data_IF_304396795210
#
_entry.id   IF_304396795210
#
_cell.length_a   1.000
_cell.length_b   1.000
_cell.length_c   1.000
_cell.angle_alpha   90.00
_cell.angle_beta   90.00
_cell.angle_gamma   90.00
#
_symmetry.space_group_name_H-M   'P 1'
#
loop_
_entity.id
_entity.type
_entity.pdbx_description
1 polymer ?
#
# COMPACT_ATOMS: atom_id res chain seq x y z
N UNK A 1 -9.30 17.10 -9.87
CA UNK A 1 -7.83 16.43 -9.79
C UNK A 1 -8.02 16.33 -7.27
N UNK A 2 -7.79 14.92 -7.40
CA UNK A 2 -7.76 14.91 -5.48
C UNK A 2 -6.23 15.32 -5.34
N UNK A 3 -5.70 16.21 -4.31
CA UNK A 3 -4.70 15.99 -3.71
C UNK A 3 -4.44 14.52 -3.14
N UNK A 4 -2.79 14.62 -3.80
CA UNK A 4 -2.47 13.42 -3.08
C UNK A 4 -1.26 13.08 -2.00
N UNK A 5 -1.70 12.67 -0.68
CA UNK A 5 -0.61 12.92 0.72
C UNK A 5 0.19 11.68 0.48
N UNK A 6 1.44 11.81 0.77
CA UNK A 6 2.39 10.74 1.23
C UNK A 6 2.81 10.98 2.68
N UNK A 7 2.64 9.68 3.45
CA UNK A 7 3.26 9.62 4.86
C UNK A 7 3.75 8.23 5.03
N UNK A 8 4.59 8.96 6.13
CA UNK A 8 5.59 7.16 6.60
C UNK A 8 4.39 7.06 7.86
N UNK A 9 4.11 5.47 7.47
CA UNK A 9 3.36 4.70 8.60
C UNK A 9 4.23 4.99 10.08
N UNK A 10 3.69 5.63 11.06
CA UNK A 10 4.33 5.12 12.56
C UNK A 10 3.89 3.99 13.34
N UNK A 11 4.57 3.67 13.89
CA UNK A 11 4.03 2.62 14.81
C UNK A 11 4.51 2.91 16.35
N UNK A 12 3.07 2.57 16.76
CA UNK A 12 2.74 2.70 18.62
C UNK A 12 2.30 1.81 19.26
N UNK A 13 2.91 1.49 20.55
CA UNK A 13 2.52 0.38 21.67
C UNK A 13 1.21 0.80 22.11
N UNK A 14 0.45 0.84 21.71
CA UNK A 14 -1.24 0.71 21.83
C UNK A 14 -1.41 0.59 23.24
N UNK A 15 0.03 0.12 24.06
CA UNK A 15 -0.84 -0.06 25.88
C UNK A 15 0.09 0.69 26.73
N UNK A 16 1.08 1.40 25.77
CA UNK A 16 1.96 2.40 26.77
C UNK A 16 2.00 3.72 25.86
N UNK A 17 1.36 3.96 25.00
CA UNK A 17 1.63 5.09 24.14
C UNK A 17 0.01 5.47 23.57
N UNK A 18 -0.06 6.95 23.86
CA UNK A 18 -0.86 7.66 23.49
C UNK A 18 -1.83 7.55 21.96
N UNK A 19 -2.66 7.77 21.41
CA UNK A 19 -2.64 7.55 19.87
C UNK A 19 -2.50 9.23 19.74
N UNK A 20 -1.54 9.93 19.07
CA UNK A 20 -0.93 11.21 18.63
C UNK A 20 -2.71 12.36 18.32
N UNK A 21 -3.02 13.23 19.17
CA UNK A 21 -3.85 13.89 18.73
C UNK A 21 -3.26 14.67 17.58
N UNK A 22 -3.95 15.22 16.41
CA UNK A 22 -3.76 15.85 15.13
C UNK A 22 -4.75 15.72 14.18
N UNK A 23 -4.81 16.19 13.27
CA UNK A 23 -5.25 16.13 11.82
C UNK A 23 -5.88 15.01 11.38
N UNK A 24 -6.61 14.92 10.74
CA UNK A 24 -7.62 13.80 9.59
C UNK A 24 -6.88 12.80 9.22
N UNK A 25 -5.46 13.19 9.14
CA UNK A 25 -4.45 11.70 8.44
C UNK A 25 -3.62 10.52 9.63
N UNK A 26 -3.71 11.16 10.60
CA UNK A 26 -3.47 10.26 12.35
C UNK A 26 -3.48 8.99 12.09
N UNK A 27 -4.87 8.72 11.97
CA UNK A 27 -5.11 7.40 12.02
C UNK A 27 -4.72 6.55 10.76
N UNK A 28 -4.71 7.46 9.96
CA UNK A 28 -4.68 6.65 8.76
C UNK A 28 -2.97 6.17 8.43
N UNK A 29 -2.16 6.75 9.75
CA UNK A 29 -0.53 6.62 9.40
C UNK A 29 0.05 6.06 10.80
N UNK A 30 -1.14 5.85 11.49
CA UNK A 30 -0.80 5.46 12.62
C UNK A 30 -1.09 3.47 12.89
N UNK A 31 0.37 2.64 12.92
CA UNK A 31 -0.10 1.25 13.36
C UNK A 31 0.50 0.61 14.54
N UNK A 32 0.18 -0.31 15.03
CA UNK A 32 0.45 -1.45 16.31
C UNK A 32 2.14 -1.54 15.51
N UNK A 33 2.85 -1.20 17.35
CA UNK A 33 4.13 -1.74 16.97
C UNK A 33 4.27 -3.13 16.29
N UNK A 34 3.64 -4.01 16.25
CA UNK A 34 4.01 -5.38 16.24
C UNK A 34 3.82 -5.47 14.73
N UNK A 35 3.35 -4.56 13.81
CA UNK A 35 3.83 -4.45 12.55
C UNK A 35 4.99 -3.61 11.85
N UNK A 36 6.01 -3.01 12.44
CA UNK A 36 6.91 -2.48 12.41
C UNK A 36 7.47 -2.87 10.74
N UNK A 37 7.47 -4.17 11.25
CA UNK A 37 8.69 -4.93 9.96
C UNK A 37 7.89 -4.44 8.51
N UNK A 38 6.76 -3.69 8.30
CA UNK A 38 6.48 -3.42 7.09
C UNK A 38 6.81 -2.49 6.43
N UNK A 39 7.20 -1.34 7.60
CA UNK A 39 7.96 0.08 7.10
C UNK A 39 7.19 0.63 5.86
N UNK A 40 5.56 0.85 5.98
CA UNK A 40 4.86 1.27 5.15
C UNK A 40 5.06 2.54 5.12
N UNK A 41 4.76 2.87 3.27
CA UNK A 41 4.63 4.23 3.27
C UNK A 41 3.16 3.85 2.36
N UNK A 42 2.28 5.55 2.63
CA UNK A 42 0.95 5.36 2.54
C UNK A 42 0.59 6.75 1.55
N UNK A 43 -0.07 6.66 0.47
CA UNK A 43 -0.83 7.36 -0.18
C UNK A 43 -2.21 7.79 0.11
N UNK A 44 -2.58 8.91 0.40
CA UNK A 44 -4.06 9.09 0.92
C UNK A 44 -4.37 10.12 0.07
N UNK A 45 -5.68 9.71 -0.06
CA UNK A 45 -6.68 11.20 -0.72
C UNK A 45 -7.41 11.59 0.06
N UNK A 46 -7.95 12.53 0.51
CA UNK A 46 -9.06 13.00 1.17
C UNK A 46 -10.00 13.29 -0.11
N UNK A 47 -10.94 13.05 -0.17
CA UNK A 47 -12.20 13.54 -1.06
C UNK A 47 -12.87 14.91 -0.58
N UNK A 48 -12.80 16.13 -1.03
CA UNK A 48 -13.12 17.23 -0.47
C UNK A 48 -14.05 17.69 -1.31
N UNK A 49 -15.49 17.85 -0.99
CA UNK A 49 -16.52 18.27 -1.75
C UNK A 49 -16.83 19.25 -1.25
N UNK A 50 -17.22 20.42 -2.42
CA UNK A 50 -17.89 21.32 -2.79
C UNK A 50 -19.01 21.85 -1.64
N UNK A 51 -18.70 22.79 -0.42
CA UNK A 51 -19.69 22.52 1.00
C UNK A 51 -18.81 22.62 2.00
N UNK A 52 -17.80 22.21 2.04
CA UNK A 52 -17.08 21.87 3.04
C UNK A 52 -17.36 20.58 4.33
N UNK A 53 -18.06 20.41 4.21
CA UNK A 53 -18.74 19.12 5.20
C UNK A 53 -18.06 18.12 4.62
N UNK A 54 -17.30 16.96 5.79
CA UNK A 54 -16.85 15.96 5.21
C UNK A 54 -18.14 15.52 4.82
N UNK A 55 -18.21 13.94 4.13
CA UNK A 55 -19.14 13.74 4.18
C UNK A 55 -19.12 12.43 4.48
N UNK A 56 -20.93 12.32 5.49
CA UNK A 56 -21.20 11.71 7.08
C UNK A 56 -22.47 10.99 6.00
N UNK A 57 -22.84 11.13 4.79
CA UNK A 57 -24.12 10.66 4.71
C UNK A 57 -24.58 10.42 3.25
N UNK A 58 -23.78 10.35 2.15
CA UNK A 58 -23.67 10.25 0.85
C UNK A 58 -23.14 9.06 0.48
N UNK A 59 -23.40 8.05 -0.20
CA UNK A 59 -22.81 6.64 -0.97
C UNK A 59 -22.20 6.58 -2.08
N UNK A 60 -21.47 8.10 -2.44
CA UNK A 60 -20.77 8.10 -3.51
C UNK A 60 -19.39 6.84 -3.72
N UNK A 61 -18.81 6.17 -2.82
CA UNK A 61 -17.95 5.67 -2.66
C UNK A 61 -18.63 3.79 -2.34
N UNK A 62 -19.57 3.64 -1.89
CA UNK A 62 -19.79 2.51 -1.53
C UNK A 62 -18.72 0.94 -1.28
N UNK A 63 -18.20 1.29 -2.87
CA UNK A 63 -17.26 0.13 -2.89
C UNK A 63 -15.97 0.62 -3.26
N UNK A 64 -15.55 1.96 -3.10
CA UNK A 64 -14.20 2.67 -3.17
C UNK A 64 -13.83 3.39 -4.49
N UNK A 65 -12.88 4.21 -4.28
CA UNK A 65 -12.61 5.02 -5.55
C UNK A 65 -11.25 4.12 -6.26
N UNK A 66 -12.05 4.06 -7.65
CA UNK A 66 -11.04 3.34 -8.83
C UNK A 66 -10.27 4.89 -8.97
N UNK A 67 -8.55 4.92 -8.91
CA UNK A 67 -7.73 5.90 -8.79
C UNK A 67 -6.68 5.66 -9.76
N UNK A 68 -6.60 6.51 -11.13
CA UNK A 68 -5.82 5.93 -12.19
C UNK A 68 -4.56 6.11 -11.70
N UNK A 69 -3.48 5.37 -12.09
CA UNK A 69 -1.90 5.57 -12.11
C UNK A 69 -0.92 4.68 -12.86
N UNK A 70 -0.08 5.55 -13.39
CA UNK A 70 0.94 5.05 -14.26
C UNK A 70 1.82 3.82 -13.52
N UNK A 71 1.58 2.32 -13.45
CA UNK A 71 1.95 0.91 -13.35
C UNK A 71 3.07 1.18 -13.94
N UNK A 72 3.39 1.42 -14.98
CA UNK A 72 4.62 1.51 -15.28
C UNK A 72 6.11 1.99 -14.36
N UNK A 73 5.49 3.38 -13.98
CA UNK A 73 6.23 4.14 -13.22
C UNK A 73 6.32 3.72 -11.65
N UNK A 74 4.90 3.17 -11.28
CA UNK A 74 4.55 2.53 -10.03
C UNK A 74 5.39 1.22 -9.41
N UNK A 75 5.28 0.69 -10.37
CA UNK A 75 5.87 -1.04 -9.99
C UNK A 75 7.09 -1.13 -10.56
N UNK A 76 7.86 -1.54 -9.90
CA UNK A 76 9.79 -1.37 -10.18
C UNK A 76 10.00 -3.54 -10.72
N UNK A 77 9.81 -3.70 -9.83
CA UNK A 77 9.80 -5.20 -9.93
C UNK A 77 8.37 -5.94 -9.25
N UNK A 78 8.23 -7.07 -9.34
CA UNK A 78 7.32 -8.23 -8.64
C UNK A 78 7.98 -9.42 -8.11
N UNK A 79 7.58 -9.53 -6.91
CA UNK A 79 7.81 -10.45 -5.80
C UNK A 79 7.25 -11.82 -6.39
N UNK A 80 7.39 -13.09 -6.11
CA UNK A 80 6.50 -13.97 -5.84
C UNK A 80 7.43 -14.28 -4.44
N UNK A 81 6.50 -15.46 -3.60
CA UNK A 81 6.83 -16.46 -2.13
C UNK A 81 8.39 -17.11 -2.47
N UNK A 82 9.60 -17.53 -2.18
CA UNK A 82 10.22 -17.96 -2.13
C UNK A 82 10.41 -19.60 -2.25
N UNK A 83 9.06 -20.21 -1.62
CA UNK A 83 8.65 -21.43 -1.51
C UNK A 83 7.60 -21.39 -3.36
N UNK A 84 7.23 -20.96 -4.23
CA UNK A 84 6.53 -20.90 -5.31
C UNK A 84 7.53 -21.83 -6.31
N UNK A 85 6.79 -22.17 -6.91
CA UNK A 85 7.36 -23.33 -8.26
C UNK A 85 7.58 -21.96 -9.10
N UNK A 86 8.73 -22.73 -10.04
CA UNK A 86 9.39 -21.61 -11.20
C UNK A 86 7.71 -21.40 -12.10
N UNK A 87 6.76 -22.62 -12.31
CA UNK A 87 5.55 -22.35 -13.28
C UNK A 87 5.08 -21.05 -12.73
N UNK A 88 5.13 -20.86 -11.02
CA UNK A 88 3.89 -19.53 -10.92
C UNK A 88 4.44 -18.31 -10.99
N UNK A 89 5.98 -18.35 -10.98
CA UNK A 89 6.41 -16.97 -11.34
C UNK A 89 6.62 -16.69 -12.70
N UNK A 90 6.73 -18.04 -13.88
CA UNK A 90 6.45 -17.72 -15.09
C UNK A 90 4.89 -17.27 -15.63
N UNK A 91 3.66 -17.57 -14.91
CA UNK A 91 1.91 -17.66 -15.02
C UNK A 91 2.23 -16.31 -14.54
N UNK A 92 2.85 -15.44 -13.16
CA UNK A 92 2.28 -14.08 -12.99
C UNK A 92 3.30 -12.91 -14.06
N UNK A 93 4.67 -13.14 -14.55
CA UNK A 93 5.09 -12.97 -15.73
C UNK A 93 4.05 -12.66 -17.04
N UNK A 94 3.35 -13.56 -16.98
CA UNK A 94 2.19 -13.85 -17.89
C UNK A 94 1.36 -12.78 -18.05
N UNK A 95 0.76 -12.89 -16.51
CA UNK A 95 -0.20 -12.09 -16.54
C UNK A 95 0.50 -10.16 -16.50
N UNK A 96 0.81 -10.25 -16.26
CA UNK A 96 1.13 -8.81 -16.29
C UNK A 96 2.03 -8.26 -17.72
N UNK A 97 2.78 -9.08 -18.11
CA UNK A 97 2.53 -8.75 -19.98
C UNK A 97 1.38 -8.19 -20.97
N UNK A 98 0.47 -9.40 -20.34
CA UNK A 98 -1.08 -9.13 -20.22
C UNK A 98 -1.86 -7.97 -20.57
N UNK A 99 -1.08 -7.88 -18.82
CA UNK A 99 -2.08 -6.19 -19.13
C UNK A 99 -1.03 -4.75 -19.28
N UNK A 100 0.20 -5.19 -20.06
CA UNK A 100 0.24 -4.08 -20.22
C UNK A 100 1.81 -3.77 -19.49
N UNK A 101 2.00 -4.58 -18.31
CA UNK A 101 3.42 -4.42 -17.49
C UNK A 101 4.66 -4.70 -17.72
N UNK A 102 5.47 -4.28 -17.85
CA UNK A 102 7.20 -4.79 -18.46
C UNK A 102 7.85 -4.47 -16.97
N UNK A 103 7.07 -5.67 -16.16
CA UNK A 103 8.28 -5.49 -14.68
C UNK A 103 8.78 -7.28 -14.75
N UNK A 104 9.67 -6.89 -14.15
CA UNK A 104 10.62 -7.94 -13.98
C UNK A 104 10.22 -8.86 -12.81
N UNK A 105 9.73 -10.31 -13.17
CA UNK A 105 9.06 -11.36 -12.16
C UNK A 105 10.62 -12.20 -11.28
N UNK A 106 10.45 -12.24 -9.80
CA UNK A 106 11.26 -12.57 -8.95
C UNK A 106 11.15 -13.54 -8.09
N UNK A 107 11.57 -14.23 -7.49
CA UNK A 107 11.45 -15.18 -6.38
C UNK A 107 12.24 -14.35 -5.14
N UNK A 108 11.24 -14.00 -4.08
CA UNK A 108 11.92 -13.22 -2.78
C UNK A 108 12.88 -14.12 -2.06
N UNK A 109 13.99 -13.72 -1.33
CA UNK A 109 14.97 -13.90 -0.95
C UNK A 109 14.40 -14.42 0.53
N UNK A 110 13.28 -13.73 0.97
CA UNK A 110 13.08 -13.88 2.65
C UNK A 110 13.41 -15.67 3.17
N UNK A 111 13.74 -16.70 2.30
CA UNK A 111 13.96 -17.73 3.07
C UNK A 111 15.29 -18.01 2.82
N UNK A 112 16.30 -17.53 2.52
CA UNK A 112 17.72 -17.42 2.32
C UNK A 112 18.36 -17.85 3.72
N UNK A 113 19.03 -18.72 3.66
CA UNK A 113 20.17 -18.95 4.90
C UNK A 113 21.06 -18.02 5.20
N UNK A 114 21.08 -17.25 6.86
CA UNK A 114 21.83 -16.46 7.03
C UNK A 114 23.22 -16.32 7.01
N UNK A 115 23.85 -15.63 6.05
CA UNK A 115 25.24 -15.68 6.30
C UNK A 115 26.14 -14.82 7.42
N UNK A 116 26.12 -15.96 8.68
CA UNK A 116 26.60 -15.63 9.67
C UNK A 116 27.44 -16.67 9.93
#
# INVERSE_FOLDING_TARGET
MFEVYVGKTNYLDYKRELFPEGNTFVPFLHKRLSFEHEHDLRAIIQPIFPGGDPIIESEPFADGLLVEVDLQTLIECIYVAPTSEAWFAALVENVAKKYGLAVSVRHSDLQRTPLY
#
